data_IF_401747444530
#
_entry.id   IF_401747444530
#
_cell.length_a   1.000
_cell.length_b   1.000
_cell.length_c   1.000
_cell.angle_alpha   90.00
_cell.angle_beta   90.00
_cell.angle_gamma   90.00
#
_symmetry.space_group_name_H-M   'P 1'
#
loop_
_entity.id
_entity.type
_entity.pdbx_description
1 polymer ?
#
# COMPACT_ATOMS: atom_id res chain seq x y z
N UNK A 1 3.26 34.38 21.79
CA UNK A 1 3.15 34.28 20.50
C UNK A 1 4.33 33.44 20.07
N UNK A 2 4.28 31.74 20.54
CA UNK A 2 5.06 31.22 20.58
C UNK A 2 5.58 31.04 18.58
N UNK A 3 6.91 31.38 18.27
CA UNK A 3 7.15 31.33 17.07
C UNK A 3 6.98 30.11 16.55
N UNK A 4 6.40 29.19 15.52
CA UNK A 4 6.54 27.99 14.63
C UNK A 4 8.31 27.90 14.40
N UNK A 5 8.65 27.17 14.75
CA UNK A 5 10.31 26.45 14.33
C UNK A 5 9.77 25.95 13.32
N UNK A 6 10.44 26.45 12.00
CA UNK A 6 10.77 25.86 10.95
C UNK A 6 10.95 23.95 11.24
N UNK A 7 10.72 23.06 9.89
CA UNK A 7 10.99 21.64 10.05
C UNK A 7 12.38 21.69 10.16
N UNK A 8 13.03 20.99 11.24
CA UNK A 8 14.17 20.60 11.30
C UNK A 8 14.66 19.72 9.83
N UNK A 9 16.27 19.84 9.38
CA UNK A 9 16.46 18.91 8.17
C UNK A 9 16.02 17.11 8.23
N UNK A 10 16.29 16.56 9.55
CA UNK A 10 15.35 15.58 10.35
C UNK A 10 13.91 15.26 9.73
N UNK A 11 13.60 16.65 9.85
CA UNK A 11 11.85 15.80 10.23
C UNK A 11 11.34 15.98 8.31
N UNK A 12 12.22 17.16 7.57
CA UNK A 12 12.29 17.19 6.26
C UNK A 12 12.20 15.74 5.72
N UNK A 13 13.54 15.07 5.93
CA UNK A 13 14.01 13.89 5.49
C UNK A 13 12.68 12.51 5.88
N UNK A 14 11.79 12.89 7.30
CA UNK A 14 11.25 11.72 7.71
C UNK A 14 9.66 11.91 6.90
N UNK A 15 9.79 13.13 6.55
CA UNK A 15 8.00 13.44 5.97
C UNK A 15 8.40 13.44 4.66
N UNK A 16 9.51 13.52 3.88
CA UNK A 16 10.25 12.80 2.39
C UNK A 16 10.33 11.23 2.59
N UNK A 17 10.55 10.58 3.12
CA UNK A 17 10.30 9.14 3.31
C UNK A 17 9.29 8.81 3.68
N UNK A 18 8.25 9.15 4.08
CA UNK A 18 6.57 8.60 4.53
C UNK A 18 5.99 8.65 3.67
N UNK A 19 5.84 10.14 2.87
CA UNK A 19 5.99 10.41 1.63
C UNK A 19 5.94 9.82 0.12
N UNK A 20 7.28 9.19 0.16
CA UNK A 20 7.78 8.02 -0.79
C UNK A 20 6.80 6.31 -0.91
N UNK A 21 6.95 5.97 1.06
CA UNK A 21 6.60 4.98 0.87
C UNK A 21 4.79 4.95 0.39
N UNK A 22 3.61 6.21 0.89
CA UNK A 22 2.73 6.72 0.65
C UNK A 22 2.32 6.34 -0.86
N UNK A 23 3.46 7.01 -1.78
CA UNK A 23 3.85 6.72 -2.98
C UNK A 23 3.78 5.70 -3.93
N UNK A 24 4.84 4.81 -3.21
CA UNK A 24 4.96 3.39 -3.42
C UNK A 24 3.61 2.60 -3.18
N UNK A 25 2.53 2.51 -2.37
CA UNK A 25 1.49 2.37 -1.97
C UNK A 25 0.21 2.94 -3.26
N UNK A 26 0.38 3.76 -3.62
CA UNK A 26 -0.65 4.56 -4.69
C UNK A 26 -0.31 3.81 -6.29
N UNK A 27 1.21 3.75 -6.22
CA UNK A 27 1.54 3.14 -7.34
C UNK A 27 0.79 1.74 -7.91
N UNK A 28 1.27 0.92 -6.99
CA UNK A 28 0.88 -0.17 -6.61
C UNK A 28 -0.47 -0.72 -6.64
N UNK A 29 -1.26 0.23 -6.47
CA UNK A 29 -2.88 0.43 -6.87
C UNK A 29 -3.35 0.52 -7.95
N UNK A 30 -2.72 1.70 -9.27
CA UNK A 30 -3.17 2.38 -9.95
C UNK A 30 -2.06 1.12 -11.32
N UNK A 31 -1.29 0.76 -11.03
CA UNK A 31 -0.83 -0.65 -11.66
C UNK A 31 -1.51 -2.00 -11.76
N UNK A 32 -2.08 -1.92 -10.83
CA UNK A 32 -3.10 -3.47 -10.90
C UNK A 32 -3.75 -3.18 -11.53
N UNK A 33 -4.99 -1.88 -11.08
CA UNK A 33 -6.16 -1.36 -12.31
C UNK A 33 -5.97 -1.38 -13.65
N UNK A 34 -4.60 -0.72 -13.79
CA UNK A 34 -4.23 -0.88 -15.11
C UNK A 34 -4.01 -2.23 -15.91
N UNK A 35 -3.22 -2.86 -14.92
CA UNK A 35 -3.16 -4.38 -15.91
C UNK A 35 -4.56 -5.51 -15.83
N UNK A 36 -5.43 -4.95 -14.73
CA UNK A 36 -6.29 -5.56 -14.33
C UNK A 36 -7.39 -6.75 -15.80
N UNK A 37 -7.09 -6.13 -16.76
CA UNK A 37 -7.89 -7.11 -18.09
C UNK A 37 -6.36 -8.21 -17.97
N UNK A 38 -4.98 -7.60 -17.96
CA UNK A 38 -4.09 -8.58 -18.03
C UNK A 38 -4.18 -9.55 -17.13
N UNK A 39 -4.40 -9.52 -16.11
CA UNK A 39 -4.23 -10.25 -15.00
C UNK A 39 -5.60 -11.06 -14.65
N UNK A 40 -6.60 -10.60 -15.33
CA UNK A 40 -8.05 -11.31 -15.57
C UNK A 40 -7.48 -12.53 -16.76
N UNK A 41 -7.15 -12.42 -17.44
CA UNK A 41 -6.91 -13.36 -19.15
C UNK A 41 -5.51 -14.38 -18.61
N UNK A 42 -4.72 -13.77 -17.32
CA UNK A 42 -3.32 -15.14 -17.54
C UNK A 42 -4.03 -15.40 -15.99
N UNK A 43 -4.44 -15.29 -15.01
CA UNK A 43 -4.49 -15.74 -13.90
C UNK A 43 -6.15 -16.45 -13.68
N UNK A 44 -7.05 -15.98 -14.55
CA UNK A 44 -8.22 -16.97 -14.25
C UNK A 44 -8.64 -17.93 -15.79
N UNK A 45 -9.28 -19.38 -15.52
CA UNK A 45 -8.80 -20.42 -16.69
C UNK A 45 -10.04 -19.50 -17.79
N UNK A 46 -9.43 -19.97 -18.71
CA UNK A 46 -10.28 -19.68 -20.58
C UNK A 46 -10.97 -20.06 -20.42
N UNK A 47 -11.86 -21.14 -19.18
CA UNK A 47 -13.31 -22.00 -19.32
C UNK A 47 -14.37 -20.98 -18.35
N UNK A 48 -13.29 -20.18 -17.85
CA UNK A 48 -14.45 -18.99 -17.26
C UNK A 48 -14.97 -17.64 -17.77
N UNK A 49 -16.38 -17.48 -18.10
CA UNK A 49 -16.91 -16.34 -18.25
C UNK A 49 -16.18 -15.19 -17.97
N UNK A 50 -16.10 -14.31 -19.28
CA UNK A 50 -15.30 -13.01 -19.43
C UNK A 50 -15.57 -11.99 -18.29
N UNK A 51 -16.87 -12.17 -17.84
CA UNK A 51 -17.70 -11.14 -16.77
C UNK A 51 -16.74 -11.66 -15.27
N UNK A 52 -16.98 -13.01 -15.03
CA UNK A 52 -16.72 -13.80 -14.06
C UNK A 52 -14.86 -13.58 -13.82
N UNK A 53 -13.96 -13.08 -14.73
CA UNK A 53 -12.71 -13.13 -14.73
C UNK A 53 -12.25 -11.82 -14.21
N UNK A 54 -12.98 -11.23 -14.38
CA UNK A 54 -13.12 -9.63 -14.38
C UNK A 54 -13.65 -9.12 -13.08
N UNK A 55 -14.95 -9.40 -12.74
CA UNK A 55 -15.12 -9.52 -11.41
C UNK A 55 -14.14 -9.86 -10.19
N UNK A 56 -13.81 -11.35 -10.15
CA UNK A 56 -12.94 -11.74 -9.29
C UNK A 56 -11.45 -10.92 -9.18
N UNK A 57 -10.98 -10.30 -10.43
CA UNK A 57 -9.79 -9.60 -10.46
C UNK A 57 -10.02 -7.83 -9.79
N UNK A 58 -10.81 -7.26 -10.27
CA UNK A 58 -11.76 -6.72 -9.02
C UNK A 58 -11.90 -6.80 -7.32
N UNK A 59 -12.52 -7.84 -7.68
CA UNK A 59 -12.89 -8.28 -6.18
C UNK A 59 -11.78 -8.33 -5.36
N UNK A 60 -10.07 -8.95 -5.66
CA UNK A 60 -9.24 -8.98 -5.42
C UNK A 60 -8.87 -7.80 -5.16
N UNK A 61 -9.01 -6.76 -5.85
CA UNK A 61 -8.55 -5.26 -5.57
C UNK A 61 -9.31 -4.67 -4.57
N UNK A 62 -10.64 -5.15 -4.81
CA UNK A 62 -11.18 -5.01 -3.42
C UNK A 62 -11.60 -5.00 -2.17
N UNK A 63 -10.53 -6.43 -2.00
CA UNK A 63 -10.47 -6.89 -0.55
C UNK A 63 -9.19 -6.46 -0.34
N UNK A 64 -8.30 -6.47 -1.09
CA UNK A 64 -7.16 -5.62 -0.89
C UNK A 64 -7.08 -3.97 -0.01
N UNK A 65 -8.14 -3.19 -0.75
CA UNK A 65 -8.64 -2.07 -0.18
C UNK A 65 -9.44 -2.31 1.14
N UNK A 66 -9.87 -3.60 1.50
CA UNK A 66 -10.87 -3.56 2.28
C UNK A 66 -10.01 -3.96 3.87
N UNK A 67 -8.61 -4.90 3.44
CA UNK A 67 -7.58 -4.97 4.41
C UNK A 67 -6.77 -3.88 4.51
N UNK A 68 -7.09 -3.19 3.80
CA UNK A 68 -5.77 -1.61 4.75
C UNK A 68 -6.25 -0.98 5.87
N UNK A 69 -7.42 -0.76 5.99
CA UNK A 69 -7.84 -0.30 7.74
C UNK A 69 -7.19 -1.10 8.63
N UNK A 70 -7.32 -2.26 8.45
CA UNK A 70 -6.85 -3.20 9.43
C UNK A 70 -5.58 -3.61 9.73
N UNK A 71 -4.96 -3.69 8.39
CA UNK A 71 -3.37 -3.55 8.16
C UNK A 71 -2.80 -2.04 8.99
N UNK A 72 -3.56 -0.98 8.95
CA UNK A 72 -3.17 0.05 9.38
C UNK A 72 -3.48 0.22 11.14
N UNK A 73 -4.84 -0.43 11.61
CA UNK A 73 -4.63 -0.73 13.20
C UNK A 73 -3.65 -1.64 13.18
N UNK A 74 -3.38 -2.92 12.52
CA UNK A 74 -2.33 -3.46 13.50
C UNK A 74 -0.87 -3.09 13.58
N UNK A 75 -0.72 -2.21 12.46
CA UNK A 75 0.40 -1.25 11.92
C UNK A 75 0.50 -0.45 13.52
N UNK A 76 -0.71 0.48 13.38
CA UNK A 76 -0.38 1.53 14.30
C UNK A 76 -0.50 0.90 15.82
N UNK A 77 -0.83 -0.34 16.31
CA UNK A 77 -1.22 -0.86 17.56
C UNK A 77 0.66 -1.25 17.29
N UNK A 78 1.34 -2.06 17.02
CA UNK A 78 2.98 -2.40 17.00
C UNK A 78 3.79 -1.14 16.62
N UNK A 79 3.38 -0.11 16.17
CA UNK A 79 4.64 1.03 15.79
C UNK A 79 4.47 1.95 17.26
N UNK A 80 3.33 1.87 18.21
CA UNK A 80 3.17 2.57 19.00
C UNK A 80 4.18 1.59 20.59
N UNK A 81 4.46 0.16 20.13
CA UNK A 81 5.02 -1.04 20.86
C UNK A 81 6.21 -1.08 21.15
N UNK A 82 7.08 -1.50 19.30
CA UNK A 82 7.96 -1.64 19.55
C UNK A 82 8.49 -0.12 18.50
N UNK A 83 8.23 0.72 17.86
CA UNK A 83 8.59 2.08 17.73
C UNK A 83 8.10 2.04 16.17
N UNK A 84 7.12 3.52 15.98
CA UNK A 84 7.15 4.14 14.53
C UNK A 84 7.92 3.84 13.51
N UNK A 85 9.85 4.45 13.87
CA UNK A 85 10.70 4.37 12.20
C UNK A 85 10.84 2.91 12.42
N UNK A 86 10.85 1.54 12.77
CA UNK A 86 11.05 0.61 12.55
C UNK A 86 9.99 -0.41 11.81
N UNK A 87 9.01 0.20 12.65
CA UNK A 87 7.80 -0.34 11.77
C UNK A 87 7.34 0.56 10.27
N UNK A 88 7.33 1.59 10.32
CA UNK A 88 7.77 2.01 9.02
C UNK A 88 8.62 1.47 7.77
N UNK A 89 9.95 0.96 8.46
CA UNK A 89 10.74 0.35 7.49
C UNK A 89 10.38 -0.80 7.10
N UNK A 90 9.73 -1.98 8.41
CA UNK A 90 9.42 -3.21 8.10
C UNK A 90 7.78 -2.75 6.71
N UNK A 91 7.14 -1.89 6.75
CA UNK A 91 5.73 -1.63 5.68
C UNK A 91 6.54 -1.31 4.64
N UNK A 92 7.80 -0.96 4.37
CA UNK A 92 8.33 -0.53 3.29
C UNK A 92 8.78 -1.49 2.94
N UNK A 93 9.74 -2.77 3.51
CA UNK A 93 10.15 -3.59 3.09
C UNK A 93 8.98 -4.71 2.71
N UNK A 94 8.22 -4.94 3.60
CA UNK A 94 6.70 -6.16 2.92
C UNK A 94 5.92 -5.47 1.63
N UNK A 95 6.39 -4.19 1.17
CA UNK A 95 5.97 -3.59 -0.38
C UNK A 95 7.27 -3.74 -0.98
N UNK A 96 8.46 -3.99 -1.10
CA UNK A 96 9.46 -4.08 -1.89
C UNK A 96 9.85 -5.89 -1.60
N UNK A 97 9.22 -6.31 -1.46
CA UNK A 97 9.53 -7.91 -1.52
C UNK A 97 9.07 -8.63 -2.34
N UNK A 98 7.50 -8.38 -2.91
CA UNK A 98 6.36 -8.83 -3.46
C UNK A 98 6.86 -8.05 -5.29
N UNK A 99 7.11 -6.62 -5.51
CA UNK A 99 7.55 -5.83 -6.21
C UNK A 99 9.11 -6.87 -6.86
#
# INVERSE_FOLDING_TARGET
MEAHSGLSAQDKRSLGLSSLGGALEFYDFVIYVFYAKIISELFFPSGLSPFWAMLNTYGIFAAGYFFRPLGGVVMAHFGDLVGRKRLFSLSILLMALPT
#
